data_IF_691054659100
#
_entry.id   IF_691054659100
#
_cell.length_a   1.000
_cell.length_b   1.000
_cell.length_c   1.000
_cell.angle_alpha   90.00
_cell.angle_beta   90.00
_cell.angle_gamma   90.00
#
_symmetry.space_group_name_H-M   'P 1'
#
loop_
_entity.id
_entity.type
_entity.pdbx_description
1 polymer ?
#
# COMPACT_ATOMS: atom_id res chain seq x y z
N UNK A 1 -13.49 -28.18 10.89
CA UNK A 1 -13.75 -27.88 10.10
C UNK A 1 -15.81 -28.01 9.77
N UNK A 2 -16.28 -28.53 11.48
CA UNK A 2 -17.71 -27.99 11.02
C UNK A 2 -18.10 -26.27 10.93
N UNK A 3 -16.74 -26.04 12.21
CA UNK A 3 -17.07 -24.41 11.59
C UNK A 3 -16.82 -23.94 10.09
N UNK A 4 -16.11 -23.91 9.61
CA UNK A 4 -15.92 -23.75 8.49
C UNK A 4 -16.92 -23.59 7.64
N UNK A 5 -17.60 -25.26 7.55
CA UNK A 5 -19.00 -25.08 7.30
C UNK A 5 -20.33 -24.48 7.77
N UNK A 6 -20.16 -23.80 8.75
CA UNK A 6 -21.50 -23.04 9.34
C UNK A 6 -20.66 -21.56 9.03
N UNK A 7 -19.60 -21.17 8.52
CA UNK A 7 -19.43 -20.31 7.70
C UNK A 7 -19.53 -20.28 6.41
N UNK A 8 -19.72 -21.14 5.60
CA UNK A 8 -20.20 -21.11 4.47
C UNK A 8 -21.47 -21.21 4.13
N UNK A 9 -21.78 -21.62 4.79
CA UNK A 9 -23.35 -21.84 4.97
C UNK A 9 -23.89 -20.13 5.57
N UNK A 10 -23.61 -19.46 6.04
CA UNK A 10 -23.82 -18.03 6.03
C UNK A 10 -23.17 -17.12 5.22
N UNK A 11 -22.17 -17.37 4.80
CA UNK A 11 -21.07 -16.44 3.35
C UNK A 11 -20.93 -17.27 2.55
N UNK A 12 -21.66 -16.90 1.83
CA UNK A 12 -22.13 -17.39 0.49
C UNK A 12 -21.03 -17.87 -0.62
N UNK A 13 -20.15 -18.25 -1.39
CA UNK A 13 -19.37 -18.31 -2.26
C UNK A 13 -19.16 -17.21 -3.10
N UNK A 14 -18.02 -16.59 -4.06
CA UNK A 14 -16.62 -16.79 -3.34
C UNK A 14 -16.57 -16.35 -1.79
N UNK A 15 -15.78 -17.02 -1.61
CA UNK A 15 -14.52 -16.35 -0.03
C UNK A 15 -13.45 -16.19 -0.24
N UNK A 16 -12.91 -15.54 0.49
CA UNK A 16 -11.59 -15.67 0.83
C UNK A 16 -11.17 -16.08 1.93
N UNK A 17 -10.03 -16.69 2.69
CA UNK A 17 -9.57 -17.78 3.59
C UNK A 17 -7.81 -16.88 4.09
N UNK A 18 -7.95 -16.12 5.30
CA UNK A 18 -6.89 -15.37 5.42
C UNK A 18 -6.02 -16.46 6.99
N UNK A 19 -4.80 -16.96 6.95
CA UNK A 19 -4.63 -16.75 8.12
C UNK A 19 -4.47 -15.42 8.98
N UNK A 20 -4.42 -15.65 9.99
CA UNK A 20 -4.29 -14.28 10.73
C UNK A 20 -2.95 -13.35 11.55
N UNK A 21 -1.91 -14.25 11.30
CA UNK A 21 -0.70 -14.28 12.03
C UNK A 21 0.15 -13.78 10.43
N UNK A 22 0.04 -13.34 9.59
CA UNK A 22 0.75 -13.91 8.38
C UNK A 22 0.52 -12.22 7.56
N UNK A 23 1.84 -11.96 7.05
CA UNK A 23 1.99 -10.68 5.66
C UNK A 23 2.43 -10.63 4.70
N UNK A 24 2.26 -9.99 3.60
CA UNK A 24 2.49 -9.79 1.85
C UNK A 24 1.66 -11.13 1.22
N UNK A 25 0.45 -10.86 1.75
CA UNK A 25 -0.46 -12.04 0.93
C UNK A 25 -0.20 -13.47 1.42
N UNK A 26 0.45 -13.75 1.88
CA UNK A 26 0.78 -14.96 2.35
C UNK A 26 -0.22 -15.26 3.57
N UNK A 27 -0.91 -16.57 3.01
CA UNK A 27 -1.76 -17.42 3.88
C UNK A 27 -2.91 -16.70 3.46
N UNK A 28 -3.24 -16.22 2.03
CA UNK A 28 -4.45 -15.77 1.40
C UNK A 28 -4.55 -16.87 0.55
N UNK A 29 -6.10 -17.38 0.45
CA UNK A 29 -6.85 -18.11 -0.64
C UNK A 29 -7.63 -17.69 -0.56
N UNK A 30 -8.28 -17.71 -2.12
CA UNK A 30 -9.46 -17.08 -2.90
C UNK A 30 -10.22 -18.60 -3.41
N UNK A 31 -11.30 -18.96 -2.36
CA UNK A 31 -12.20 -20.30 -3.03
C UNK A 31 -13.28 -20.07 -3.32
N UNK A 32 -13.65 -20.67 -4.44
CA UNK A 32 -14.76 -20.12 -5.49
C UNK A 32 -16.01 -21.09 -5.46
N UNK A 33 -15.40 -22.44 -4.61
CA UNK A 33 -15.92 -23.86 -4.71
C UNK A 33 -15.73 -24.37 -3.13
N UNK A 34 -16.61 -25.33 -2.81
CA UNK A 34 -16.77 -25.40 -1.21
C UNK A 34 -14.94 -26.59 -1.06
N UNK A 35 -14.76 -27.12 -2.50
CA UNK A 35 -13.26 -28.15 -2.37
C UNK A 35 -12.46 -26.83 -2.10
N UNK A 36 -12.35 -25.61 -3.01
CA UNK A 36 -11.18 -25.11 -3.23
C UNK A 36 -11.08 -24.43 -1.24
N UNK A 37 -12.33 -24.35 -0.76
CA UNK A 37 -12.66 -23.43 1.01
C UNK A 37 -12.00 -24.30 1.50
N UNK A 38 -12.23 -26.09 1.80
CA UNK A 38 -11.67 -26.98 2.85
C UNK A 38 -10.18 -26.78 2.26
N UNK A 39 -9.52 -26.74 0.73
CA UNK A 39 -7.67 -26.60 0.31
C UNK A 39 -7.04 -25.28 1.38
N UNK A 40 -8.15 -24.01 0.79
CA UNK A 40 -7.44 -23.10 1.59
C UNK A 40 -7.31 -23.64 2.53
N UNK A 41 -8.52 -23.75 3.55
CA UNK A 41 -8.41 -23.30 4.97
C UNK A 41 -7.02 -24.60 5.58
N UNK A 42 -6.96 -25.73 5.39
CA UNK A 42 -6.12 -26.25 5.63
C UNK A 42 -4.64 -26.42 5.10
N UNK A 43 -4.44 -25.59 3.97
CA UNK A 43 -3.34 -24.48 3.78
C UNK A 43 -2.95 -23.60 4.36
N UNK A 44 -4.32 -22.23 4.90
CA UNK A 44 -3.56 -21.14 5.75
C UNK A 44 -3.44 -22.03 7.50
N UNK A 45 -4.39 -23.28 7.74
CA UNK A 45 -3.92 -23.69 9.24
C UNK A 45 -2.65 -23.96 9.16
N UNK A 46 -2.23 -24.87 8.52
CA UNK A 46 -0.49 -25.24 8.28
C UNK A 46 0.58 -24.00 8.37
N UNK A 47 0.28 -22.88 8.00
CA UNK A 47 1.11 -21.46 7.63
C UNK A 47 0.74 -20.88 8.96
N UNK A 48 0.07 -20.79 9.77
CA UNK A 48 -0.67 -19.64 11.01
C UNK A 48 -0.14 -20.44 12.26
N UNK A 49 0.49 -19.47 13.13
CA UNK A 49 0.62 -20.31 14.78
C UNK A 49 -0.61 -20.08 15.45
N UNK A 50 -1.55 -19.73 15.03
CA UNK A 50 -2.49 -19.86 15.56
C UNK A 50 -3.54 -20.45 15.27
N UNK A 51 -4.78 -21.08 16.42
CA UNK A 51 -5.58 -22.00 16.31
C UNK A 51 -6.73 -21.86 15.49
N UNK A 52 -6.88 -20.95 14.54
CA UNK A 52 -7.97 -20.09 13.42
C UNK A 52 -7.34 -19.43 12.68
N UNK A 53 -8.47 -19.25 11.78
CA UNK A 53 -7.79 -18.22 10.63
C UNK A 53 -9.67 -17.48 9.95
N UNK A 54 -9.46 -16.70 9.31
CA UNK A 54 -10.68 -15.45 9.24
C UNK A 54 -11.03 -16.27 7.60
N UNK A 55 -12.66 -16.29 7.56
CA UNK A 55 -13.13 -16.80 6.61
C UNK A 55 -14.02 -15.40 6.25
N UNK A 56 -14.65 -14.76 4.73
CA UNK A 56 -14.93 -13.61 4.46
C UNK A 56 -15.54 -13.71 3.26
N UNK A 57 -16.26 -13.04 3.02
CA UNK A 57 -16.83 -12.60 1.65
C UNK A 57 -15.86 -12.41 0.56
N UNK A 58 -15.43 -12.61 -0.48
CA UNK A 58 -14.50 -12.34 -1.30
C UNK A 58 -15.45 -11.50 -2.27
N UNK A 59 -14.59 -9.98 -2.08
CA UNK A 59 -15.13 -9.22 -2.63
C UNK A 59 -14.16 -8.67 -4.32
N UNK A 60 -14.47 -9.02 -5.33
CA UNK A 60 -13.96 -8.47 -6.38
C UNK A 60 -14.21 -7.02 -7.07
N UNK A 61 -13.56 -6.33 -6.69
CA UNK A 61 -13.48 -4.44 -7.21
C UNK A 61 -12.15 -4.08 -7.66
N UNK A 62 -12.26 -2.60 -7.93
CA UNK A 62 -11.04 -1.87 -7.69
C UNK A 62 -10.79 -1.45 -6.22
N UNK A 63 -9.46 -2.31 -6.27
CA UNK A 63 -8.58 -2.14 -4.92
C UNK A 63 -7.55 -0.73 -4.80
N UNK A 64 -7.54 0.01 -3.81
CA UNK A 64 -7.13 1.10 -3.58
C UNK A 64 -6.38 1.34 -1.36
N UNK A 65 -5.56 2.25 -1.53
CA UNK A 65 -5.67 2.35 -0.31
C UNK A 65 -5.52 3.95 0.45
N UNK A 66 -5.74 4.11 1.59
CA UNK A 66 -5.82 5.32 2.51
C UNK A 66 -4.87 5.22 3.81
N UNK A 67 -4.12 6.80 3.44
CA UNK A 67 -3.41 6.76 4.96
C UNK A 67 -3.97 7.41 6.03
N UNK A 68 -4.27 7.43 7.49
CA UNK A 68 -4.74 8.59 8.24
C UNK A 68 -3.74 8.68 9.12
N UNK A 69 -4.68 9.60 10.14
CA UNK A 69 -3.59 9.79 11.46
C UNK A 69 -4.72 10.45 12.56
N UNK A 70 -4.24 9.76 13.61
CA UNK A 70 -5.57 10.08 14.46
C UNK A 70 -4.71 10.44 15.84
N UNK A 71 -4.94 11.66 16.77
CA UNK A 71 -4.56 12.36 17.43
C UNK A 71 -5.31 12.97 18.75
N UNK A 72 -5.59 12.39 19.76
CA UNK A 72 -6.58 12.86 20.45
C UNK A 72 -8.25 12.53 20.22
N UNK A 73 -8.05 11.21 19.71
CA UNK A 73 -9.76 10.65 19.32
C UNK A 73 -9.98 11.53 18.15
N UNK A 74 -9.07 12.26 17.87
CA UNK A 74 -9.44 13.50 16.22
C UNK A 74 -8.69 12.78 15.12
N UNK A 75 -9.33 12.26 13.82
CA UNK A 75 -9.20 11.64 12.79
C UNK A 75 -8.65 12.93 11.87
N UNK A 76 -7.25 13.50 12.25
CA UNK A 76 -6.77 14.49 11.65
C UNK A 76 -6.95 14.86 10.10
N UNK A 77 -6.80 13.55 9.15
CA UNK A 77 -7.20 13.39 8.09
C UNK A 77 -7.18 12.07 7.62
N UNK A 78 -7.86 11.87 6.55
CA UNK A 78 -7.78 10.94 5.56
C UNK A 78 -7.26 10.77 4.24
N UNK A 79 -6.04 10.34 3.56
CA UNK A 79 -5.78 11.00 2.18
C UNK A 79 -6.14 8.99 0.99
N UNK A 80 -6.97 9.18 0.44
CA UNK A 80 -6.88 8.19 -0.46
C UNK A 80 -5.88 8.25 -1.02
N UNK A 81 -4.93 6.67 -1.33
CA UNK A 81 -3.88 6.88 -2.89
C UNK A 81 -4.35 5.59 -3.61
N UNK A 82 -4.02 5.81 -5.08
CA UNK A 82 -4.13 4.74 -6.13
C UNK A 82 -3.01 3.52 -5.64
N UNK A 83 -2.92 2.45 -5.90
CA UNK A 83 -1.40 1.85 -6.37
C UNK A 83 -1.40 1.43 -7.65
N UNK A 84 -0.28 1.44 -8.36
CA UNK A 84 0.55 0.90 -8.98
C UNK A 84 0.77 -0.45 -8.87
N UNK A 85 0.23 -1.80 -9.48
CA UNK A 85 0.17 -3.13 -9.39
C UNK A 85 1.05 -3.51 -10.42
N UNK A 86 1.84 -4.87 -10.35
CA UNK A 86 2.47 -5.76 -11.02
C UNK A 86 2.55 -6.94 -10.92
N UNK A 87 1.46 -7.76 -11.65
CA UNK A 87 0.99 -8.96 -11.75
C UNK A 87 1.99 -9.89 -12.03
N UNK A 88 2.21 -10.54 -11.15
CA UNK A 88 3.04 -11.46 -10.78
C UNK A 88 2.62 -12.73 -10.51
N UNK A 89 2.63 -13.59 -9.65
CA UNK A 89 1.65 -14.99 -9.00
C UNK A 89 0.27 -13.84 -8.59
N UNK A 90 0.70 -13.10 -7.55
CA UNK A 90 -1.04 -11.88 -7.60
C UNK A 90 0.11 -10.74 -8.23
N UNK A 91 -1.11 -9.73 -7.38
CA UNK A 91 -0.96 -8.53 -7.41
C UNK A 91 -0.22 -7.93 -7.14
N UNK A 92 1.06 -7.41 -7.00
CA UNK A 92 1.85 -6.67 -6.12
C UNK A 92 2.16 -5.73 -6.24
N UNK A 93 1.74 -4.33 -4.88
CA UNK A 93 1.95 -2.78 -5.15
C UNK A 93 3.37 -2.80 -5.40
N UNK A 94 3.38 -2.03 -6.76
CA UNK A 94 4.80 -1.72 -6.98
C UNK A 94 4.82 -0.11 -7.15
N UNK A 95 4.05 0.85 -6.97
CA UNK A 95 4.14 2.10 -6.52
C UNK A 95 2.70 2.69 -6.18
N UNK A 96 2.79 3.67 -5.39
CA UNK A 96 1.13 4.80 -5.12
C UNK A 96 1.64 6.06 -5.47
N UNK A 97 0.20 6.78 -5.59
CA UNK A 97 0.05 8.16 -6.19
C UNK A 97 -1.65 8.64 -5.52
N UNK A 98 -1.08 9.76 -5.50
CA UNK A 98 -1.81 11.08 -4.59
C UNK A 98 -2.34 12.01 -5.60
N UNK A 99 -3.20 12.50 -6.19
CA UNK A 99 -4.49 11.99 -5.08
C UNK A 99 -5.20 10.92 -5.80
N UNK A 100 -5.55 10.09 -5.58
CA UNK A 100 -6.89 9.04 -5.88
C UNK A 100 -7.44 9.76 -6.76
N UNK A 101 -7.50 9.15 -8.14
CA UNK A 101 -8.07 10.00 -9.15
C UNK A 101 -9.38 9.04 -9.42
N UNK A 102 -10.80 9.63 -8.72
CA UNK A 102 -11.84 9.05 -8.79
C UNK A 102 -12.84 10.39 -8.48
N UNK A 103 -14.27 9.77 -8.30
CA UNK A 103 -15.35 10.51 -7.75
C UNK A 103 -15.66 11.35 -6.51
N UNK A 104 -15.79 12.27 -6.13
CA UNK A 104 -16.46 12.89 -4.88
C UNK A 104 -17.30 12.35 -3.89
N UNK A 105 -17.93 11.57 -4.56
CA UNK A 105 -18.66 10.38 -3.60
C UNK A 105 -17.56 9.35 -3.01
N UNK A 106 -17.00 8.70 -3.93
CA UNK A 106 -16.00 8.07 -3.42
C UNK A 106 -15.27 8.34 -2.39
N UNK A 107 -14.51 10.08 -2.56
CA UNK A 107 -13.66 10.20 -1.68
C UNK A 107 -14.59 10.68 -0.14
N UNK A 108 -15.69 10.66 -0.51
CA UNK A 108 -16.60 10.97 0.73
C UNK A 108 -16.87 9.17 1.45
N UNK A 109 -16.99 8.25 0.74
CA UNK A 109 -17.15 7.22 1.45
C UNK A 109 -15.96 6.75 1.92
N UNK A 110 -14.43 7.04 0.87
CA UNK A 110 -13.43 6.33 1.60
C UNK A 110 -13.65 7.18 3.31
N UNK A 111 -13.72 8.28 3.35
CA UNK A 111 -13.37 8.80 4.34
C UNK A 111 -14.48 8.81 5.55
N UNK A 112 -15.46 8.58 5.55
CA UNK A 112 -16.52 7.67 6.19
C UNK A 112 -16.06 6.54 7.21
N UNK A 113 -15.85 5.59 5.88
CA UNK A 113 -15.20 4.29 6.31
C UNK A 113 -14.12 3.96 7.10
N UNK A 114 -13.21 4.39 7.09
CA UNK A 114 -11.56 4.98 7.32
C UNK A 114 -12.01 5.58 8.95
N UNK A 115 -12.96 6.94 9.04
CA UNK A 115 -13.29 6.91 10.69
C UNK A 115 -13.95 6.32 11.33
N UNK A 116 -15.12 5.31 10.72
CA UNK A 116 -15.72 4.43 11.59
C UNK A 116 -15.25 3.24 11.85
N UNK A 117 -14.04 2.91 10.91
CA UNK A 117 -13.41 1.75 11.04
C UNK A 117 -12.23 2.49 12.58
N UNK A 118 -11.84 2.99 12.28
CA UNK A 118 -10.38 3.67 13.69
C UNK A 118 -11.59 3.57 14.42
N UNK A 119 -12.72 4.36 14.63
CA UNK A 119 -13.52 4.41 16.00
C UNK A 119 -13.79 2.99 16.17
N UNK A 120 -14.25 2.21 15.61
CA UNK A 120 -14.96 0.91 15.59
C UNK A 120 -13.78 -0.28 16.39
N UNK A 121 -12.38 -0.01 16.28
CA UNK A 121 -11.20 -0.31 17.18
C UNK A 121 -11.07 0.32 17.81
N UNK A 122 -11.36 1.56 18.32
CA UNK A 122 -10.82 2.22 19.08
C UNK A 122 -9.41 2.80 19.08
N UNK A 123 -9.00 2.77 17.87
CA UNK A 123 -7.61 3.51 17.58
C UNK A 123 -7.35 4.66 17.77
N UNK A 124 -6.19 5.40 18.30
CA UNK A 124 -5.94 6.60 19.31
C UNK A 124 -4.11 6.56 18.72
N UNK A 125 -3.84 7.84 18.99
CA UNK A 125 -3.01 8.68 18.83
C UNK A 125 -1.44 7.52 18.29
N UNK A 126 -2.29 7.33 16.35
CA UNK A 126 -1.33 6.49 15.84
C UNK A 126 -1.83 6.70 14.21
N UNK A 127 -1.02 6.90 13.05
CA UNK A 127 -0.94 7.06 12.13
C UNK A 127 -1.71 5.08 11.46
N UNK A 128 -2.19 5.28 10.79
CA UNK A 128 -3.40 4.10 9.83
C UNK A 128 -2.69 3.83 8.93
N UNK A 129 -3.00 2.83 8.62
CA UNK A 129 -2.79 2.73 7.13
C UNK A 129 -4.32 1.39 6.84
N UNK A 130 -4.92 1.55 5.29
CA UNK A 130 -6.30 1.05 4.94
C UNK A 130 -6.06 0.58 3.71
N UNK A 131 -6.48 -0.44 3.96
CA UNK A 131 -6.76 -1.39 2.41
C UNK A 131 -8.27 -1.43 2.07
N UNK A 132 -8.70 -0.90 0.60
CA UNK A 132 -9.94 -0.85 0.37
C UNK A 132 -10.37 -1.27 -0.70
N UNK A 133 -11.37 -1.46 -1.07
CA UNK A 133 -12.11 -2.35 -2.13
C UNK A 133 -13.53 -1.41 -2.46
N UNK A 134 -13.69 -0.83 -3.87
CA UNK A 134 -14.81 -0.62 -4.44
C UNK A 134 -15.19 -1.54 -5.18
N UNK A 135 -16.75 -1.88 -5.22
CA UNK A 135 -17.67 -2.33 -5.92
C UNK A 135 -18.56 -2.25 -6.10
N UNK A 136 -19.29 -2.06 -7.08
CA UNK A 136 -20.50 -0.85 -7.39
C UNK A 136 -20.82 0.03 -6.74
N UNK A 137 -19.65 1.18 -6.79
CA UNK A 137 -19.81 1.98 -6.28
C UNK A 137 -20.22 2.56 -4.38
N UNK A 138 -19.33 1.18 -4.20
CA UNK A 138 -19.70 0.91 -2.40
C UNK A 138 -17.92 0.78 -2.53
N UNK A 139 -17.61 1.81 -1.24
CA UNK A 139 -16.20 1.48 -0.88
C UNK A 139 -16.23 0.27 0.13
N UNK A 140 -15.63 -0.75 0.68
CA UNK A 140 -15.11 -1.71 1.66
C UNK A 140 -14.17 -1.68 2.34
N UNK A 141 -13.79 -1.59 3.59
CA UNK A 141 -12.60 -1.88 4.38
C UNK A 141 -12.19 -3.16 4.07
N UNK A 142 -10.91 -3.70 3.50
CA UNK A 142 -10.30 -5.07 3.43
C UNK A 142 -9.31 -5.19 4.58
N UNK A 143 -8.67 -3.89 4.98
CA UNK A 143 -7.75 -4.47 5.83
C UNK A 143 -7.17 -2.99 6.76
N UNK A 144 -7.21 -2.43 7.78
CA UNK A 144 -6.68 -1.85 8.76
C UNK A 144 -5.62 -1.81 10.12
N UNK A 145 -4.32 -1.26 9.49
CA UNK A 145 -3.28 -1.48 11.00
C UNK A 145 -2.87 -0.47 11.38
N UNK A 146 -2.90 0.28 12.94
CA UNK A 146 -2.39 1.30 13.43
C UNK A 146 -1.25 1.71 13.16
N UNK A 147 -0.65 1.81 11.84
CA UNK A 147 1.07 2.50 11.92
C UNK A 147 0.67 2.82 10.56
N UNK A 148 1.77 3.34 10.25
CA UNK A 148 2.15 4.08 8.79
C UNK A 148 2.38 2.98 7.61
N UNK A 149 1.57 3.51 6.29
CA UNK A 149 2.06 2.84 5.46
C UNK A 149 3.33 2.40 5.19
N UNK A 150 3.70 1.40 3.96
CA UNK A 150 4.85 1.24 3.24
C UNK A 150 5.31 1.75 2.01
N UNK A 151 6.02 1.82 1.21
CA UNK A 151 6.48 1.97 -0.02
C UNK A 151 6.25 3.67 -0.49
N UNK A 152 6.79 4.24 0.37
CA UNK A 152 6.62 5.57 0.08
C UNK A 152 5.55 6.54 0.48
N UNK A 153 4.51 5.87 1.08
CA UNK A 153 3.40 6.61 1.72
C UNK A 153 3.54 7.68 2.58
N UNK A 154 4.79 7.58 3.13
CA UNK A 154 4.90 8.78 4.48
C UNK A 154 5.29 9.71 3.29
N UNK A 155 5.98 9.26 2.64
CA UNK A 155 6.45 11.10 1.62
C UNK A 155 5.64 10.92 0.70
N UNK A 156 4.55 10.56 0.29
CA UNK A 156 3.11 10.77 -0.58
C UNK A 156 2.14 11.86 0.43
N UNK A 157 2.04 11.49 1.28
CA UNK A 157 1.44 12.37 3.16
C UNK A 157 2.33 13.94 2.79
N UNK A 158 3.13 13.95 3.09
CA UNK A 158 4.44 15.14 2.57
C UNK A 158 3.82 15.60 1.45
N UNK A 159 4.13 15.19 0.58
CA UNK A 159 3.97 15.97 -0.59
C UNK A 159 2.31 16.37 -1.02
N UNK A 160 1.63 15.50 -0.35
CA UNK A 160 -0.10 15.79 -0.74
C UNK A 160 -0.52 16.67 0.34
N UNK A 161 -0.17 16.89 1.41
CA UNK A 161 -0.56 18.09 2.43
C UNK A 161 0.63 19.12 2.74
N UNK A 162 2.32 18.86 2.14
CA UNK A 162 2.65 19.88 2.60
C UNK A 162 3.45 19.96 4.18
N UNK A 163 3.67 19.22 5.01
CA UNK A 163 3.59 18.63 6.09
C UNK A 163 5.21 17.44 6.20
N UNK A 164 5.58 17.29 7.58
CA UNK A 164 6.43 16.94 8.15
C UNK A 164 5.63 15.82 8.46
N UNK A 165 5.67 14.65 7.55
CA UNK A 165 4.47 13.81 8.57
C UNK A 165 5.73 12.42 9.15
N UNK A 166 7.06 12.33 9.38
CA UNK A 166 7.64 11.72 9.73
C UNK A 166 7.94 12.22 11.24
N UNK A 167 8.48 13.75 11.25
CA UNK A 167 8.33 14.29 12.59
C UNK A 167 6.81 14.42 13.19
N UNK A 168 5.49 14.27 12.54
CA UNK A 168 4.30 13.89 13.30
C UNK A 168 4.05 12.61 14.41
N UNK A 169 5.10 11.76 13.46
CA UNK A 169 4.96 10.54 13.05
C UNK A 169 5.84 10.28 15.20
N UNK A 170 7.22 10.48 14.94
CA UNK A 170 8.24 10.54 16.08
C UNK A 170 7.85 11.33 16.98
N UNK A 171 7.03 12.68 16.84
CA UNK A 171 6.33 13.54 17.96
C UNK A 171 5.46 12.63 18.89
N UNK A 172 4.86 12.48 18.41
CA UNK A 172 3.61 11.18 19.07
C UNK A 172 4.50 10.39 19.49
N UNK A 173 4.91 9.71 18.98
CA UNK A 173 6.09 8.41 19.49
C UNK A 173 6.39 8.66 20.83
N UNK A 174 7.06 9.85 21.30
CA UNK A 174 7.63 10.15 22.48
C UNK A 174 6.95 11.16 23.53
N UNK A 175 5.76 11.29 22.75
CA UNK A 175 4.87 12.02 23.96
C UNK A 175 4.72 13.45 23.72
N UNK A 176 5.08 14.03 22.71
CA UNK A 176 5.32 15.34 21.81
C UNK A 176 4.15 15.52 21.19
N UNK A 177 3.81 16.93 21.42
CA UNK A 177 2.68 17.50 20.34
C UNK A 177 2.59 17.52 19.00
N UNK A 178 1.84 16.11 18.08
CA UNK A 178 2.29 16.58 16.67
C UNK A 178 1.78 17.43 16.04
N UNK A 179 1.12 18.63 16.34
CA UNK A 179 0.53 19.39 15.34
C UNK A 179 1.15 20.11 15.36
N UNK A 180 2.50 20.53 16.04
CA UNK A 180 3.03 21.48 15.64
C UNK A 180 3.90 21.17 14.47
N UNK A 181 3.99 19.78 13.60
CA UNK A 181 4.42 19.60 12.15
C UNK A 181 3.45 19.59 11.47
N UNK A 182 2.00 19.77 11.86
CA UNK A 182 0.59 19.96 10.70
C UNK A 182 0.85 20.90 9.85
N UNK A 183 1.53 21.66 10.82
CA UNK A 183 1.00 23.47 10.55
C UNK A 183 0.56 23.80 9.16
N UNK A 184 1.69 24.42 8.71
CA UNK A 184 1.41 25.33 7.05
C UNK A 184 1.04 24.26 6.39
N UNK A 185 -0.24 23.71 6.18
CA UNK A 185 -0.75 22.72 4.67
C UNK A 185 -0.78 23.82 3.26
N UNK A 186 -0.63 22.75 2.47
CA UNK A 186 -0.82 23.39 1.33
C UNK A 186 -1.93 23.77 1.11
N UNK A 187 -2.48 24.67 0.53
CA UNK A 187 -3.85 25.51 0.07
C UNK A 187 -4.47 24.32 -0.90
N UNK A 188 -3.68 24.03 -1.95
CA UNK A 188 -4.00 22.86 -3.05
C UNK A 188 -3.43 21.72 -3.41
N UNK A 189 -3.84 20.50 -2.73
CA UNK A 189 -3.75 18.87 -3.06
C UNK A 189 -1.89 19.26 -4.33
N UNK A 190 -0.82 18.81 -3.67
CA UNK A 190 0.20 18.20 -4.90
C UNK A 190 0.07 17.12 -5.02
N UNK A 191 0.41 16.57 -6.60
CA UNK A 191 0.19 15.38 -6.97
C UNK A 191 1.54 14.46 -6.76
N UNK A 192 1.61 13.40 -6.27
CA UNK A 192 2.95 12.75 -5.83
C UNK A 192 2.65 11.15 -6.42
N UNK A 193 3.85 10.87 -6.77
CA UNK A 193 3.68 9.08 -7.51
C UNK A 193 5.13 8.44 -6.90
N UNK A 194 4.79 7.57 -6.36
CA UNK A 194 6.52 6.36 -5.91
C UNK A 194 6.52 5.32 -6.51
N UNK A 195 7.08 5.15 -7.10
CA UNK A 195 7.19 3.64 -7.90
C UNK A 195 8.86 2.96 -7.50
N UNK A 196 8.86 1.84 -7.25
CA UNK A 196 9.74 0.39 -7.48
C UNK A 196 10.80 0.20 -8.93
N UNK A 197 11.97 0.44 -8.56
CA UNK A 197 12.51 -0.08 -9.94
C UNK A 197 13.11 -1.47 -10.14
N UNK A 198 12.65 -2.54 -10.50
CA UNK A 198 12.14 -3.82 -10.74
C UNK A 198 13.37 -4.03 -11.77
N UNK A 199 13.64 -5.70 -11.78
CA UNK A 199 14.10 -6.12 -12.91
C UNK A 199 12.68 -7.38 -13.01
N UNK A 200 12.10 -6.61 -14.47
CA UNK A 200 10.94 -7.88 -14.88
C UNK A 200 11.49 -8.99 -15.99
N UNK A 201 12.49 -8.88 -16.28
CA UNK A 201 12.85 -9.77 -17.74
C UNK A 201 14.08 -10.72 -16.94
N UNK A 202 15.26 -10.47 -16.21
CA UNK A 202 16.09 -10.92 -16.11
C UNK A 202 16.61 -10.55 -14.46
N UNK A 203 17.88 -11.93 -13.78
CA UNK A 203 17.88 -12.40 -12.76
C UNK A 203 19.17 -12.73 -13.07
N UNK A 204 20.26 -11.76 -12.02
CA UNK A 204 22.24 -11.90 -12.61
C UNK A 204 22.74 -10.95 -10.88
N UNK A 205 23.99 -11.25 -10.99
CA UNK A 205 24.18 -10.58 -10.29
C UNK A 205 24.96 -9.13 -10.81
N UNK A 206 24.48 -7.95 -9.96
CA UNK A 206 24.80 -6.53 -10.39
C UNK A 206 26.20 -5.84 -10.64
N UNK A 207 26.46 -5.57 -11.84
CA UNK A 207 27.68 -5.26 -12.40
C UNK A 207 27.91 -3.84 -11.83
N UNK A 208 26.74 -3.06 -11.96
CA UNK A 208 26.42 -1.86 -12.23
C UNK A 208 25.48 -1.09 -12.51
N UNK A 209 24.69 0.27 -11.07
CA UNK A 209 23.47 0.64 -11.56
C UNK A 209 23.02 1.77 -11.59
N UNK A 210 22.92 2.57 -12.41
CA UNK A 210 23.16 4.53 -12.48
C UNK A 210 22.03 5.00 -12.97
N UNK A 211 21.70 6.03 -12.31
CA UNK A 211 20.51 6.93 -13.11
C UNK A 211 21.93 8.17 -13.91
N UNK A 212 21.15 8.35 -15.54
CA UNK A 212 22.04 8.72 -16.21
C UNK A 212 21.46 10.39 -16.89
N UNK A 213 20.28 10.68 -15.88
CA UNK A 213 18.95 11.93 -16.06
C UNK A 213 19.79 12.98 -15.54
N UNK A 214 18.75 14.01 -15.73
CA UNK A 214 19.07 15.45 -15.08
C UNK A 214 17.98 15.07 -13.76
N UNK A 215 18.65 15.77 -12.59
CA UNK A 215 17.75 15.94 -10.74
C UNK A 215 17.17 17.06 -11.64
N UNK A 216 16.14 17.59 -11.16
CA UNK A 216 15.59 18.26 -10.87
C UNK A 216 14.65 18.82 -9.72
N UNK A 217 13.87 19.86 -9.33
CA UNK A 217 13.00 20.37 -8.29
C UNK A 217 12.16 19.16 -7.79
N UNK A 218 11.10 18.68 -8.87
CA UNK A 218 10.38 17.65 -8.43
C UNK A 218 10.88 16.30 -8.37
N UNK A 219 12.21 16.10 -8.76
CA UNK A 219 12.65 14.57 -8.26
C UNK A 219 12.72 14.05 -6.93
N UNK A 220 11.75 14.00 -5.61
CA UNK A 220 12.34 13.77 -4.69
C UNK A 220 13.61 13.38 -4.06
N UNK A 221 13.41 12.23 -4.72
CA UNK A 221 14.12 10.83 -4.66
C UNK A 221 14.49 10.03 -5.52
N UNK A 222 15.54 9.02 -5.80
CA UNK A 222 16.15 7.95 -7.09
C UNK A 222 16.81 7.42 -5.84
N UNK A 223 16.94 6.29 -5.07
CA UNK A 223 17.39 5.39 -4.05
C UNK A 223 17.58 4.01 -4.96
N UNK A 224 18.53 3.13 -4.82
CA UNK A 224 19.06 1.88 -5.27
C UNK A 224 19.84 0.98 -4.05
N UNK A 225 18.65 0.27 -3.56
CA UNK A 225 18.71 -0.38 -2.39
C UNK A 225 19.96 -1.64 -2.65
N UNK A 226 20.64 -1.69 -3.81
CA UNK A 226 21.15 -2.72 -4.29
C UNK A 226 22.49 -2.33 -4.90
N UNK A 227 23.91 -2.74 -4.85
CA UNK A 227 25.07 -2.36 -4.88
C UNK A 227 25.51 -3.53 -5.84
N UNK A 228 27.01 -3.38 -6.09
CA UNK A 228 27.75 -3.93 -6.96
C UNK A 228 27.79 -5.22 -6.41
N UNK A 229 27.52 -6.39 -7.12
CA UNK A 229 27.88 -7.28 -6.64
C UNK A 229 26.70 -8.32 -5.95
N UNK A 230 25.40 -7.49 -5.40
CA UNK A 230 23.98 -8.35 -5.31
C UNK A 230 23.47 -8.84 -6.39
N UNK A 231 22.88 -9.85 -5.95
CA UNK A 231 21.62 -10.58 -6.97
C UNK A 231 20.67 -9.92 -6.76
N UNK A 232 20.29 -9.91 -8.15
CA UNK A 232 19.26 -9.23 -8.76
C UNK A 232 18.38 -10.54 -8.87
N UNK A 233 17.29 -10.40 -8.71
CA UNK A 233 16.28 -11.39 -9.17
C UNK A 233 15.23 -10.87 -10.07
N UNK A 234 14.38 -11.64 -11.11
CA UNK A 234 13.83 -11.10 -11.47
C UNK A 234 12.18 -11.08 -10.93
N UNK A 235 11.32 -10.21 -10.73
CA UNK A 235 10.58 -9.27 -9.75
C UNK A 235 8.98 -10.55 -9.44
N UNK A 236 9.27 -11.05 -8.60
CA UNK A 236 8.17 -11.58 -7.95
C UNK A 236 7.06 -11.11 -6.59
N UNK A 237 8.01 -10.66 -5.70
CA UNK A 237 7.67 -9.54 -4.25
C UNK A 237 8.40 -8.70 -4.15
N UNK A 238 7.15 -7.81 -3.40
CA UNK A 238 8.32 -6.89 -2.79
C UNK A 238 9.76 -6.59 -2.29
N UNK A 239 10.41 -7.84 -1.94
CA UNK A 239 11.75 -7.64 -1.78
C UNK A 239 12.85 -8.20 -2.63
N UNK A 240 12.23 -8.55 -3.85
CA UNK A 240 12.79 -8.08 -5.18
C UNK A 240 12.83 -6.72 -5.64
N UNK A 241 12.84 -5.69 -5.11
CA UNK A 241 12.85 -4.47 -5.69
C UNK A 241 14.20 -3.64 -5.58
N UNK A 242 14.68 -3.25 -6.53
CA UNK A 242 16.04 -2.66 -6.61
C UNK A 242 16.31 -1.42 -5.60
N UNK A 243 15.39 -0.34 -6.16
CA UNK A 243 15.56 0.72 -5.42
C UNK A 243 13.85 1.47 -5.90
N UNK A 244 13.76 2.90 -5.28
CA UNK A 244 12.59 3.57 -5.27
C UNK A 244 13.28 4.86 -6.05
N UNK A 245 11.86 5.37 -7.02
CA UNK A 245 11.90 6.76 -7.43
C UNK A 245 10.70 7.74 -6.30
N UNK A 246 10.75 8.77 -6.03
CA UNK A 246 9.77 9.67 -6.01
C UNK A 246 9.84 10.83 -6.33
N UNK A 247 8.36 11.11 -6.66
CA UNK A 247 8.17 12.20 -7.70
C UNK A 247 7.35 13.45 -7.41
N UNK A 248 6.94 14.79 -7.41
CA UNK A 248 5.78 15.56 -7.31
C UNK A 248 5.60 16.19 -8.34
N UNK A 249 4.36 16.49 -8.19
CA UNK A 249 3.71 17.65 -10.18
C UNK A 249 2.96 18.20 -9.27
N UNK A 250 2.07 18.83 -10.39
CA UNK A 250 0.91 19.68 -10.53
C UNK A 250 -0.04 18.83 -10.67
N UNK A 251 0.33 17.61 -11.48
CA UNK A 251 -0.77 16.43 -11.98
C UNK A 251 -0.15 14.75 -11.54
N UNK A 252 -1.13 14.04 -11.88
CA UNK A 252 -0.36 12.80 -11.83
C UNK A 252 0.09 12.36 -13.15
N UNK A 253 -0.71 12.91 -14.12
CA UNK A 253 0.09 12.83 -15.75
C UNK A 253 1.73 13.76 -15.90
N UNK A 254 1.94 14.53 -14.87
CA UNK A 254 3.54 14.67 -14.89
C UNK A 254 4.31 14.00 -13.86
N UNK A 255 3.85 13.90 -13.34
CA UNK A 255 4.59 12.94 -12.18
C UNK A 255 4.72 11.38 -13.15
N UNK A 256 3.78 10.57 -14.02
CA UNK A 256 3.60 9.52 -14.66
C UNK A 256 4.50 9.50 -15.94
N UNK A 257 4.84 10.45 -16.24
CA UNK A 257 5.38 11.31 -17.62
C UNK A 257 7.37 11.30 -16.82
N UNK A 258 7.23 11.64 -15.45
CA UNK A 258 8.59 12.21 -14.98
C UNK A 258 8.90 11.00 -14.76
N UNK A 259 8.42 9.60 -14.55
CA UNK A 259 9.00 8.36 -13.69
C UNK A 259 9.15 7.70 -14.91
N UNK A 260 8.35 8.05 -15.94
CA UNK A 260 8.67 7.01 -17.45
C UNK A 260 9.95 7.33 -17.83
N UNK A 261 10.30 9.01 -17.50
CA UNK A 261 11.13 9.45 -18.42
C UNK A 261 13.17 8.80 -17.06
N UNK A 262 12.80 8.76 -15.91
CA UNK A 262 13.40 8.84 -14.97
C UNK A 262 13.60 7.23 -15.25
N UNK A 263 12.91 6.28 -15.35
CA UNK A 263 12.89 4.76 -15.58
C UNK A 263 13.75 4.32 -16.55
N UNK A 264 13.85 5.56 -18.24
CA UNK A 264 14.58 5.45 -19.34
C UNK A 264 15.70 5.80 -19.10
N UNK A 265 16.29 6.27 -18.60
CA UNK A 265 17.45 6.62 -18.08
C UNK A 265 18.51 6.23 -16.95
N UNK A 266 17.40 5.09 -16.55
CA UNK A 266 18.42 4.40 -15.11
C UNK A 266 19.03 3.43 -15.95
N UNK A 267 20.11 2.91 -15.94
CA UNK A 267 21.10 1.82 -16.39
C UNK A 267 21.27 0.51 -15.42
N UNK A 268 20.71 -0.42 -15.89
CA UNK A 268 21.53 -1.72 -15.05
C UNK A 268 22.41 -2.84 -15.61
N UNK A 269 23.17 -3.35 -15.31
CA UNK A 269 23.69 -4.27 -16.15
C UNK A 269 24.34 -5.32 -14.85
N UNK A 270 23.75 -6.50 -16.12
CA UNK A 270 23.80 -7.55 -14.84
C UNK A 270 24.96 -8.79 -15.96
N UNK A 271 25.42 -9.64 -15.01
CA UNK A 271 26.18 -10.53 -15.43
C UNK A 271 25.58 -11.96 -14.83
#
# INVERSE_FOLDING_TARGET
EEELKNALDKIKLPVIIKATDLQGSNGIYIAKTEKDAYDGFHAAMKLTKRSYCIVEEFIEGWEFGAQAFVYNNEVLFVMPHGDETYMSHTAVPVGHYVPLDCDENIHKQTEEAVKNAIKALGLNNCAVNVDLILRDNKVYVIELTGRVGANCLPELVEINFGIEYYKMIAAMAVGENPLEYWGKRNSKTTAGLARMILSTEESGTLEDIKYTGEMDEDILEITFFKKTGDQIRKFVFSADCIGQIIVKGSTLDECRAKINKIMSNIEIKLK
#
